data_IF_254521695342
#
_entry.id   IF_254521695342
#
_cell.length_a   1.000
_cell.length_b   1.000
_cell.length_c   1.000
_cell.angle_alpha   90.00
_cell.angle_beta   90.00
_cell.angle_gamma   90.00
#
_symmetry.space_group_name_H-M   'P 1'
#
loop_
_entity.id
_entity.type
_entity.pdbx_description
1 polymer ?
#
# COMPACT_ATOMS: atom_id res chain seq x y z
N UNK A 1 -3.03 -63.03 18.65
CA UNK A 1 -3.80 -63.61 19.91
C UNK A 1 -4.11 -62.85 21.06
N UNK A 2 -5.63 -62.78 20.73
CA UNK A 2 -6.62 -62.31 21.37
C UNK A 2 -5.77 -62.15 23.25
N UNK A 3 -5.27 -61.72 23.76
CA UNK A 3 -4.54 -61.80 25.04
C UNK A 3 -5.89 -61.72 26.03
N UNK A 4 -6.74 -62.54 26.87
CA UNK A 4 -7.80 -62.33 27.78
C UNK A 4 -7.29 -61.67 29.32
N UNK A 5 -6.74 -60.26 29.73
CA UNK A 5 -6.10 -59.91 30.85
C UNK A 5 -7.67 -59.94 31.76
N UNK A 6 -7.60 -60.93 32.82
CA UNK A 6 -8.60 -60.62 33.84
C UNK A 6 -8.02 -60.48 35.08
N UNK A 7 -8.16 -59.50 35.27
CA UNK A 7 -7.89 -59.13 36.63
C UNK A 7 -9.47 -59.08 37.33
N UNK A 8 -8.67 -59.25 38.81
CA UNK A 8 -9.46 -59.22 40.03
C UNK A 8 -9.23 -58.77 41.49
N UNK A 9 -9.51 -57.67 41.12
CA UNK A 9 -9.16 -57.00 42.51
C UNK A 9 -10.58 -57.05 43.52
N UNK A 10 -9.67 -58.12 44.54
CA UNK A 10 -10.37 -58.22 45.59
C UNK A 10 -10.25 -56.92 46.99
N UNK A 11 -11.28 -56.47 47.66
CA UNK A 11 -11.08 -56.42 48.76
C UNK A 11 -11.20 -56.97 50.02
N UNK A 12 -11.49 -55.50 50.98
CA UNK A 12 -11.85 -55.77 52.30
C UNK A 12 -13.45 -56.17 52.30
N UNK A 13 -14.27 -56.75 53.22
CA UNK A 13 -15.69 -56.69 53.22
C UNK A 13 -16.37 -57.89 52.08
N UNK A 14 -16.04 -58.41 51.85
CA UNK A 14 -16.27 -59.11 50.52
C UNK A 14 -16.30 -58.49 49.30
N UNK A 15 -15.24 -57.28 49.14
CA UNK A 15 -15.49 -56.77 47.46
C UNK A 15 -14.42 -57.64 46.58
N UNK A 16 -15.43 -57.32 45.59
CA UNK A 16 -14.37 -58.16 44.19
C UNK A 16 -15.08 -57.35 42.93
N UNK A 17 -14.13 -57.02 42.52
CA UNK A 17 -14.45 -56.04 41.24
C UNK A 17 -13.38 -56.86 40.52
N UNK A 18 -14.58 -56.93 38.84
CA UNK A 18 -13.40 -58.03 37.56
C UNK A 18 -13.33 -56.79 36.74
N UNK A 19 -11.88 -56.82 36.38
CA UNK A 19 -11.95 -56.14 35.02
C UNK A 19 -11.07 -57.11 34.07
N UNK A 20 -11.78 -57.04 32.26
CA UNK A 20 -11.22 -57.82 31.39
C UNK A 20 -10.09 -57.44 30.47
N UNK A 21 -10.07 -56.18 30.74
CA UNK A 21 -8.23 -55.16 30.39
C UNK A 21 -7.66 -54.81 31.31
N UNK A 22 -6.27 -54.39 30.64
CA UNK A 22 -5.14 -53.78 31.82
C UNK A 22 -5.81 -51.85 31.47
N UNK A 23 -6.36 -51.95 30.86
CA UNK A 23 -6.73 -50.66 30.80
C UNK A 23 -8.14 -49.98 31.43
N UNK A 24 -8.97 -51.24 31.40
CA UNK A 24 -10.04 -51.40 32.55
C UNK A 24 -9.64 -50.85 33.32
N UNK A 25 -8.54 -51.86 34.38
CA UNK A 25 -7.99 -51.84 35.62
C UNK A 25 -7.34 -50.11 35.97
N UNK A 26 -6.72 -49.92 35.35
CA UNK A 26 -5.91 -49.11 35.24
C UNK A 26 -6.88 -47.30 35.21
N UNK A 27 -8.05 -47.50 34.28
CA UNK A 27 -9.04 -46.47 34.61
C UNK A 27 -9.57 -46.36 36.11
N UNK A 28 -9.86 -47.39 36.41
CA UNK A 28 -10.56 -47.97 37.85
C UNK A 28 -9.12 -47.13 38.89
N UNK A 29 -7.81 -47.70 38.47
CA UNK A 29 -7.28 -47.23 39.72
C UNK A 29 -7.07 -45.85 39.82
N UNK A 30 -7.03 -45.48 38.70
CA UNK A 30 -6.69 -43.59 38.61
C UNK A 30 -7.81 -42.70 39.38
N UNK A 31 -9.20 -43.38 39.37
CA UNK A 31 -10.58 -42.96 39.55
C UNK A 31 -10.40 -42.99 41.34
N UNK A 32 -10.29 -44.29 41.57
CA UNK A 32 -9.84 -44.44 43.52
C UNK A 32 -8.91 -43.64 43.62
N UNK A 33 -7.74 -43.52 43.00
CA UNK A 33 -6.53 -42.94 43.47
C UNK A 33 -6.83 -41.07 43.89
N UNK A 34 -7.53 -40.61 42.46
CA UNK A 34 -7.94 -39.15 42.83
C UNK A 34 -9.10 -39.07 44.12
N UNK A 35 -9.99 -39.92 44.10
CA UNK A 35 -11.00 -40.24 45.56
C UNK A 35 -10.42 -39.98 46.54
N UNK A 36 -9.74 -41.18 46.66
CA UNK A 36 -8.86 -40.98 47.94
C UNK A 36 -7.66 -39.75 48.51
N UNK A 37 -6.93 -39.30 46.93
CA UNK A 37 -6.43 -38.31 47.43
C UNK A 37 -7.03 -37.10 47.84
N UNK A 38 -8.32 -37.01 47.41
CA UNK A 38 -9.51 -35.35 47.84
C UNK A 38 -9.57 -35.56 49.03
N UNK A 39 -9.57 -37.42 49.45
CA UNK A 39 -10.04 -37.37 51.47
C UNK A 39 -8.81 -37.16 51.68
N UNK A 40 -7.79 -37.55 51.73
CA UNK A 40 -6.43 -37.22 52.05
C UNK A 40 -6.36 -35.95 52.76
N UNK A 41 -6.40 -34.85 51.46
CA UNK A 41 -6.54 -34.02 51.54
C UNK A 41 -7.21 -32.69 52.25
N UNK A 42 -8.44 -33.03 52.44
CA UNK A 42 -9.58 -32.84 52.92
C UNK A 42 -9.62 -32.93 54.66
N UNK A 43 -8.25 -34.01 55.38
CA UNK A 43 -8.20 -34.64 56.21
C UNK A 43 -6.13 -34.27 56.22
N UNK A 44 -6.06 -33.51 56.00
CA UNK A 44 -4.42 -32.83 55.83
C UNK A 44 -3.44 -34.24 56.29
N UNK A 45 -3.83 -35.24 55.82
CA UNK A 45 -2.97 -36.41 55.15
C UNK A 45 -2.63 -37.37 56.76
N UNK A 46 -4.03 -36.60 57.83
CA UNK A 46 -3.94 -37.48 58.78
C UNK A 46 -4.25 -38.83 59.28
N UNK A 47 -5.52 -39.22 57.96
CA UNK A 47 -5.82 -40.52 58.28
C UNK A 47 -4.99 -41.38 57.65
N UNK A 48 -4.06 -41.97 58.17
CA UNK A 48 -3.41 -43.59 57.83
C UNK A 48 -3.54 -44.16 56.94
N UNK A 49 -4.37 -44.28 57.22
CA UNK A 49 -5.22 -45.79 56.53
C UNK A 49 -5.69 -45.61 54.95
N UNK A 50 -6.11 -43.79 54.79
CA UNK A 50 -6.11 -43.64 53.43
C UNK A 50 -4.53 -43.24 52.63
N UNK A 51 -3.78 -42.78 53.55
CA UNK A 51 -2.01 -42.18 52.63
C UNK A 51 -1.79 -44.34 52.56
N UNK A 52 -1.92 -44.87 53.45
CA UNK A 52 -1.47 -46.17 53.10
C UNK A 52 -2.19 -46.83 51.41
N UNK A 53 -3.44 -46.76 51.51
CA UNK A 53 -4.18 -46.97 50.45
C UNK A 53 -3.53 -46.47 49.14
N UNK A 54 -3.94 -45.13 49.28
CA UNK A 54 -2.86 -44.11 48.90
C UNK A 54 -1.82 -44.67 47.95
N UNK A 55 -0.89 -45.10 48.75
CA UNK A 55 0.53 -45.31 48.32
C UNK A 55 0.83 -46.44 47.67
N UNK A 56 -0.55 -47.67 47.85
CA UNK A 56 -0.39 -48.92 47.32
C UNK A 56 -1.51 -48.66 45.91
N UNK A 57 -1.92 -47.74 45.91
CA UNK A 57 -3.25 -47.62 44.60
C UNK A 57 -1.89 -46.97 43.21
N UNK A 58 -0.79 -45.69 43.70
CA UNK A 58 -0.37 -45.26 43.40
C UNK A 58 0.82 -46.06 42.79
N UNK A 59 1.42 -47.25 43.62
CA UNK A 59 2.71 -48.37 43.25
C UNK A 59 1.72 -49.10 41.66
N UNK A 60 0.53 -49.34 42.16
CA UNK A 60 -0.33 -50.76 41.25
C UNK A 60 -0.44 -49.65 39.93
N UNK A 61 -0.69 -48.11 40.09
CA UNK A 61 -0.54 -47.41 38.81
C UNK A 61 0.45 -46.78 37.49
N UNK A 62 1.41 -47.02 38.76
CA UNK A 62 3.11 -47.03 37.87
C UNK A 62 2.99 -48.18 37.02
N UNK A 63 3.03 -49.75 37.66
CA UNK A 63 3.24 -50.72 37.36
C UNK A 63 2.25 -51.14 36.42
N UNK A 64 1.24 -50.54 36.26
CA UNK A 64 0.02 -50.81 34.83
C UNK A 64 0.49 -49.83 33.66
N UNK A 65 0.86 -48.51 34.20
CA UNK A 65 1.36 -47.53 32.93
C UNK A 65 2.50 -48.72 32.19
N UNK A 66 3.28 -49.05 32.74
CA UNK A 66 4.34 -49.97 32.24
C UNK A 66 3.76 -51.07 31.48
N UNK A 67 2.74 -51.25 31.92
CA UNK A 67 1.70 -52.49 30.92
C UNK A 67 1.24 -51.84 29.86
N UNK A 68 0.35 -50.69 29.70
CA UNK A 68 -0.33 -50.12 28.88
C UNK A 68 0.94 -49.35 27.69
N UNK A 69 2.34 -49.05 28.30
CA UNK A 69 3.41 -48.33 27.45
C UNK A 69 3.43 -49.48 26.07
N UNK A 70 4.02 -50.95 26.75
CA UNK A 70 4.31 -51.99 26.31
C UNK A 70 3.10 -52.40 25.10
N UNK A 71 1.62 -52.18 25.87
CA UNK A 71 0.92 -53.04 24.61
C UNK A 71 0.40 -51.69 23.55
N UNK A 72 0.75 -49.92 23.98
CA UNK A 72 1.03 -48.83 23.03
C UNK A 72 2.27 -48.89 21.74
N UNK A 73 3.22 -49.88 22.08
CA UNK A 73 4.24 -50.02 21.31
C UNK A 73 4.85 -51.13 20.66
N UNK A 74 3.43 -51.91 20.85
CA UNK A 74 3.24 -53.02 19.98
C UNK A 74 4.60 -54.48 20.95
N UNK A 75 5.15 -53.87 22.07
CA UNK A 75 5.77 -54.94 22.60
C UNK A 75 5.52 -56.15 23.39
N UNK A 76 6.29 -57.23 23.72
CA UNK A 76 5.82 -57.91 24.49
C UNK A 76 6.04 -57.55 25.66
N UNK A 77 4.90 -57.71 26.45
CA UNK A 77 4.39 -57.45 28.13
C UNK A 77 5.45 -58.18 28.61
N UNK A 78 6.23 -57.58 29.70
CA UNK A 78 7.37 -57.98 30.35
C UNK A 78 6.33 -58.51 31.71
N UNK A 79 6.98 -60.35 31.73
CA UNK A 79 6.43 -60.85 32.37
C UNK A 79 6.69 -60.09 34.33
N UNK A 80 7.80 -59.19 34.57
CA UNK A 80 7.50 -58.80 35.43
C UNK A 80 6.83 -58.35 36.12
N UNK A 81 6.60 -56.99 35.41
CA UNK A 81 5.13 -55.87 35.36
C UNK A 81 3.77 -56.77 36.21
N UNK A 82 3.63 -57.49 35.18
CA UNK A 82 2.34 -58.45 35.69
C UNK A 82 2.37 -59.28 36.75
N UNK A 83 3.72 -59.84 37.11
CA UNK A 83 3.94 -60.09 38.85
C UNK A 83 3.83 -59.47 39.60
N UNK A 84 4.39 -57.75 39.32
CA UNK A 84 4.06 -56.78 40.35
C UNK A 84 2.67 -55.88 40.02
N UNK A 85 2.00 -56.09 39.36
CA UNK A 85 0.62 -55.32 39.42
C UNK A 85 -0.27 -56.52 40.14
N UNK A 86 -0.21 -57.93 40.08
CA UNK A 86 -0.78 -59.08 40.69
C UNK A 86 -0.19 -59.23 42.40
N UNK A 87 0.61 -58.92 42.52
CA UNK A 87 1.34 -58.33 43.81
C UNK A 87 0.84 -57.38 44.59
N UNK A 88 0.75 -56.37 44.12
CA UNK A 88 0.02 -54.97 44.15
C UNK A 88 -1.55 -55.36 44.85
N UNK A 89 -2.18 -55.60 43.78
CA UNK A 89 -3.79 -56.68 43.27
C UNK A 89 -3.73 -57.55 45.28
N UNK A 90 -3.20 -58.37 45.17
CA UNK A 90 -2.65 -58.91 46.57
C UNK A 90 -2.75 -58.21 47.93
N UNK A 91 -1.88 -57.34 47.73
CA UNK A 91 -1.52 -56.38 49.13
C UNK A 91 -2.68 -55.71 49.30
N UNK A 92 -3.04 -54.73 48.22
CA UNK A 92 -4.41 -54.22 48.36
C UNK A 92 -5.82 -54.80 49.34
N UNK A 93 -5.92 -56.02 49.03
CA UNK A 93 -6.89 -57.26 49.19
C UNK A 93 -7.20 -56.91 50.78
N UNK A 94 -5.81 -56.78 51.69
CA UNK A 94 -5.96 -56.73 53.17
C UNK A 94 -5.85 -55.67 54.01
N UNK A 95 -6.38 -54.46 52.78
CA UNK A 95 -6.32 -52.64 53.63
C UNK A 95 -7.17 -51.95 52.03
N UNK A 96 -7.85 -52.26 51.26
CA UNK A 96 -8.79 -51.70 50.38
C UNK A 96 -9.82 -51.78 50.16
N UNK A 97 -11.14 -51.27 49.75
CA UNK A 97 -12.20 -51.19 49.49
C UNK A 97 -12.56 -50.02 48.84
N UNK A 98 -13.87 -49.99 47.73
CA UNK A 98 -13.91 -49.11 46.78
C UNK A 98 -14.24 -47.92 47.90
N UNK A 99 -14.03 -46.69 47.45
CA UNK A 99 -13.68 -45.46 47.71
C UNK A 99 -15.25 -44.86 48.46
N UNK A 100 -16.13 -45.59 47.77
CA UNK A 100 -17.41 -45.21 48.26
C UNK A 100 -18.25 -46.33 48.95
N UNK A 101 -17.47 -46.79 49.62
CA UNK A 101 -17.56 -48.24 50.54
C UNK A 101 -17.83 -47.27 52.21
N UNK A 102 -18.80 -48.08 52.79
CA UNK A 102 -19.80 -46.97 54.04
C UNK A 102 -18.25 -47.30 55.36
N UNK A 103 -17.47 -47.68 55.44
CA UNK A 103 -16.59 -48.39 55.99
C UNK A 103 -15.85 -46.98 56.14
N UNK A 104 -15.48 -45.85 54.90
CA UNK A 104 -15.14 -44.67 54.73
C UNK A 104 -15.11 -43.48 55.48
N UNK A 105 -16.66 -43.82 55.12
CA UNK A 105 -17.74 -42.90 56.28
C UNK A 105 -17.36 -42.73 57.73
N UNK A 106 -17.41 -44.14 58.10
CA UNK A 106 -17.42 -44.43 59.50
C UNK A 106 -15.87 -44.31 60.12
N UNK A 107 -14.61 -44.22 59.38
CA UNK A 107 -13.99 -43.75 59.77
C UNK A 107 -13.65 -42.09 59.62
N UNK A 108 -14.14 -41.75 58.56
CA UNK A 108 -14.16 -40.30 59.05
C UNK A 108 -15.05 -39.68 59.87
N UNK A 109 -16.19 -39.99 60.08
CA UNK A 109 -16.63 -40.02 61.70
C UNK A 109 -16.01 -40.18 62.48
N UNK A 110 -15.32 -41.32 62.86
CA UNK A 110 -14.33 -41.55 64.21
C UNK A 110 -13.42 -41.02 64.18
N UNK A 111 -12.52 -40.02 62.90
CA UNK A 111 -11.35 -38.68 63.10
C UNK A 111 -12.32 -37.73 63.78
N UNK A 112 -13.41 -37.39 62.95
CA UNK A 112 -14.03 -36.14 63.49
C UNK A 112 -14.46 -36.02 65.06
N UNK A 113 -14.48 -36.88 65.50
CA UNK A 113 -15.20 -37.34 67.01
C UNK A 113 -13.90 -37.70 67.94
N UNK A 114 -13.04 -38.71 67.53
CA UNK A 114 -12.13 -38.92 68.58
C UNK A 114 -10.58 -39.12 67.49
N UNK A 115 -10.56 -38.08 66.71
CA UNK A 115 -9.28 -38.35 66.68
C UNK A 115 -8.55 -38.86 65.63
N UNK A 116 -7.10 -38.76 65.52
CA UNK A 116 -6.21 -39.42 64.97
C UNK A 116 -5.65 -40.87 65.55
N UNK A 117 -6.27 -40.65 67.41
CA UNK A 117 -5.79 -41.59 67.95
C UNK A 117 -7.19 -42.41 67.81
N UNK A 118 -8.63 -42.40 67.75
CA UNK A 118 -9.55 -42.88 67.31
C UNK A 118 -9.29 -44.21 66.41
N UNK A 119 -9.03 -43.21 65.13
CA UNK A 119 -8.51 -43.72 63.62
C UNK A 119 -7.50 -44.99 64.06
N UNK A 120 -6.68 -44.78 64.51
CA UNK A 120 -5.18 -45.79 64.89
C UNK A 120 -5.85 -47.00 65.50
N UNK A 121 -7.13 -46.78 66.60
CA UNK A 121 -7.48 -48.32 67.09
C UNK A 121 -8.79 -49.21 66.07
N UNK A 122 -9.58 -47.58 65.29
CA UNK A 122 -10.63 -48.15 64.67
C UNK A 122 -10.17 -49.08 63.47
N UNK A 123 -9.44 -48.41 62.94
CA UNK A 123 -9.22 -49.13 61.02
C UNK A 123 -8.94 -50.65 61.27
N UNK A 124 -7.42 -50.56 62.27
CA UNK A 124 -7.25 -52.23 62.43
C UNK A 124 -8.32 -53.43 63.15
N UNK A 125 -9.13 -52.53 64.24
CA UNK A 125 -10.04 -53.66 64.63
C UNK A 125 -11.44 -53.97 63.69
N UNK A 126 -11.52 -53.01 62.57
CA UNK A 126 -12.46 -53.33 61.89
C UNK A 126 -11.92 -54.19 60.37
N UNK A 127 -10.39 -54.09 60.08
CA UNK A 127 -10.06 -55.44 59.10
C UNK A 127 -9.52 -56.33 59.55
N UNK A 128 -10.29 -57.18 60.20
CA UNK A 128 -9.84 -58.16 61.19
C UNK A 128 -8.53 -58.69 62.11
N UNK A 129 -7.68 -57.31 62.14
CA UNK A 129 -7.09 -57.22 63.02
C UNK A 129 -7.35 -56.91 64.78
N UNK A 130 -6.64 -56.77 65.91
CA UNK A 130 -6.82 -56.28 67.23
C UNK A 130 -5.97 -55.37 67.49
N UNK A 131 -5.83 -54.14 67.26
CA UNK A 131 -5.50 -53.21 68.09
C UNK A 131 -5.65 -53.02 69.91
N UNK A 132 -5.41 -53.08 70.41
CA UNK A 132 -5.74 -53.09 72.20
C UNK A 132 -5.31 -51.13 72.45
N UNK A 133 -6.43 -50.92 72.91
CA UNK A 133 -7.04 -49.29 73.68
C UNK A 133 -5.63 -48.93 74.45
N UNK A 134 -5.08 -47.71 74.23
CA UNK A 134 -4.10 -47.46 75.03
C UNK A 134 -4.59 -46.33 75.99
N UNK A 135 -5.94 -45.37 75.76
CA UNK A 135 -6.21 -44.22 75.79
C UNK A 135 -7.74 -44.40 75.37
N UNK A 136 -8.69 -43.55 76.39
CA UNK A 136 -10.18 -43.25 76.07
C UNK A 136 -10.50 -43.17 74.49
N UNK A 137 -9.73 -42.35 73.58
CA UNK A 137 -10.16 -41.80 71.88
C UNK A 137 -9.81 -43.18 71.47
N UNK A 138 -8.67 -43.83 71.37
CA UNK A 138 -8.26 -45.33 71.17
C UNK A 138 -9.55 -46.19 71.48
N UNK A 139 -10.66 -46.50 72.93
CA UNK A 139 -11.10 -47.19 73.17
C UNK A 139 -12.53 -46.52 72.65
N UNK A 140 -12.80 -45.88 71.96
CA UNK A 140 -13.71 -45.06 71.77
C UNK A 140 -13.89 -45.57 69.96
N UNK A 141 -12.67 -45.61 69.08
CA UNK A 141 -12.33 -46.23 67.88
C UNK A 141 -12.20 -47.26 68.16
N UNK A 142 -12.02 -48.28 68.57
CA UNK A 142 -12.28 -50.00 68.77
C UNK A 142 -13.84 -50.12 69.13
N UNK A 143 -14.45 -49.87 69.71
CA UNK A 143 -15.89 -49.25 70.18
C UNK A 143 -16.70 -49.56 68.83
N UNK A 144 -16.05 -48.21 68.60
CA UNK A 144 -17.02 -48.16 66.92
C UNK A 144 -16.89 -48.90 65.61
N UNK A 145 -15.64 -49.53 66.01
CA UNK A 145 -15.25 -50.69 64.87
C UNK A 145 -16.19 -51.94 65.20
N UNK A 146 -16.70 -52.34 66.62
CA UNK A 146 -17.01 -53.49 67.15
C UNK A 146 -18.80 -53.31 66.37
N UNK A 147 -18.83 -51.91 66.53
CA UNK A 147 -20.57 -51.35 65.57
C UNK A 147 -20.65 -51.52 64.52
N UNK A 148 -19.86 -51.09 64.00
CA UNK A 148 -19.67 -50.81 62.31
C UNK A 148 -20.28 -52.50 61.70
N UNK A 149 -19.12 -53.37 62.45
CA UNK A 149 -19.07 -54.83 61.95
C UNK A 149 -20.63 -55.32 62.67
N UNK A 150 -20.90 -55.45 63.67
CA UNK A 150 -22.38 -55.53 64.05
C UNK A 150 -23.67 -55.56 63.14
N UNK A 151 -23.53 -54.16 62.77
CA UNK A 151 -24.45 -53.54 61.64
C UNK A 151 -24.11 -54.23 60.47
N UNK A 152 -23.13 -54.10 60.49
CA UNK A 152 -22.96 -55.02 59.08
C UNK A 152 -23.38 -56.32 59.25
N UNK A 153 -23.55 -57.03 60.29
CA UNK A 153 -23.81 -58.46 59.86
C UNK A 153 -25.23 -58.81 60.36
N UNK A 154 -25.97 -57.35 60.70
CA UNK A 154 -27.24 -57.09 60.92
C UNK A 154 -27.84 -57.07 59.49
N UNK A 155 -27.31 -56.41 58.33
CA UNK A 155 -27.34 -56.62 56.84
C UNK A 155 -27.56 -57.69 56.49
N UNK A 156 -26.48 -58.77 56.64
CA UNK A 156 -26.69 -59.95 56.02
C UNK A 156 -27.66 -60.95 56.33
N UNK A 157 -28.34 -60.34 57.49
CA UNK A 157 -30.08 -60.99 57.84
C UNK A 157 -30.82 -60.36 57.30
N UNK A 158 -31.19 -59.71 56.41
CA UNK A 158 -31.85 -59.62 55.33
C UNK A 158 -33.11 -60.39 54.90
N UNK A 159 -34.51 -59.86 54.86
CA UNK A 159 -35.64 -60.83 54.60
C UNK A 159 -35.34 -61.34 52.96
N UNK A 160 -35.62 -61.46 52.38
CA UNK A 160 -35.54 -61.99 50.71
C UNK A 160 -36.21 -60.99 49.96
N UNK A 161 -37.22 -60.34 50.57
CA UNK A 161 -38.12 -59.78 49.69
C UNK A 161 -37.17 -57.98 49.72
N UNK A 162 -36.28 -57.72 50.62
CA UNK A 162 -35.72 -56.36 50.68
C UNK A 162 -34.52 -56.73 49.94
N UNK A 163 -33.79 -58.22 49.26
CA UNK A 163 -32.60 -58.39 48.95
C UNK A 163 -32.89 -58.51 47.61
N UNK A 164 -34.50 -58.51 47.23
CA UNK A 164 -34.93 -58.69 45.30
C UNK A 164 -34.78 -57.07 45.60
N UNK A 165 -35.36 -56.16 46.43
CA UNK A 165 -35.71 -55.26 45.83
C UNK A 165 -34.67 -54.14 45.54
N UNK A 166 -33.22 -54.78 46.48
CA UNK A 166 -31.82 -54.39 46.34
C UNK A 166 -31.77 -54.65 45.16
N UNK A 167 -31.39 -55.64 45.12
CA UNK A 167 -31.11 -56.15 43.64
C UNK A 167 -31.49 -55.24 42.00
N UNK A 168 -33.05 -55.05 42.48
CA UNK A 168 -33.47 -54.89 41.31
C UNK A 168 -33.39 -53.18 41.05
N UNK A 169 -33.38 -52.56 42.39
CA UNK A 169 -32.83 -50.87 41.99
C UNK A 169 -31.44 -51.04 41.62
N UNK A 170 -30.36 -52.31 41.77
CA UNK A 170 -29.25 -52.00 41.43
C UNK A 170 -29.09 -52.49 39.82
N UNK A 171 -29.62 -53.42 39.30
CA UNK A 171 -29.79 -53.56 38.36
C UNK A 171 -30.34 -52.42 37.19
N UNK A 172 -31.47 -51.99 38.13
CA UNK A 172 -32.01 -50.67 37.18
C UNK A 172 -30.60 -49.34 37.44
N UNK A 173 -29.85 -49.16 38.44
CA UNK A 173 -28.60 -48.28 38.15
C UNK A 173 -27.60 -48.91 37.54
N UNK A 174 -27.61 -50.07 37.50
CA UNK A 174 -26.46 -50.55 36.30
C UNK A 174 -27.12 -49.89 34.45
N UNK A 175 -28.29 -50.29 34.49
CA UNK A 175 -28.71 -50.25 32.96
C UNK A 175 -28.95 -48.79 32.95
N UNK A 176 -29.08 -47.79 33.79
CA UNK A 176 -29.36 -46.34 33.35
C UNK A 176 -27.71 -46.11 33.22
N UNK A 177 -26.89 -46.22 34.57
CA UNK A 177 -25.47 -45.83 34.04
C UNK A 177 -25.44 -46.23 32.72
N UNK A 178 -25.00 -47.48 32.05
CA UNK A 178 -24.52 -47.86 30.91
C UNK A 178 -25.37 -47.69 29.72
N UNK A 179 -26.63 -47.06 30.18
CA UNK A 179 -27.31 -45.80 28.95
C UNK A 179 -26.59 -44.89 28.78
N UNK A 180 -26.53 -43.94 29.78
CA UNK A 180 -25.58 -42.38 30.00
C UNK A 180 -24.24 -42.64 29.76
N UNK A 181 -23.66 -44.09 29.63
CA UNK A 181 -22.26 -44.10 29.28
C UNK A 181 -22.16 -44.11 27.67
N UNK A 182 -22.84 -44.91 26.96
CA UNK A 182 -23.33 -44.68 25.47
C UNK A 182 -23.59 -43.20 24.83
N UNK A 183 -24.91 -42.67 26.07
CA UNK A 183 -25.10 -41.26 25.33
C UNK A 183 -23.84 -40.39 25.73
N UNK A 184 -22.78 -40.75 26.34
CA UNK A 184 -21.72 -39.68 26.97
C UNK A 184 -20.55 -39.56 25.68
N UNK A 185 -20.12 -41.48 25.21
CA UNK A 185 -19.72 -41.69 24.30
C UNK A 185 -20.10 -40.87 22.56
N UNK A 186 -21.57 -41.38 22.52
CA UNK A 186 -21.80 -40.94 21.64
C UNK A 186 -21.87 -39.16 21.26
N UNK A 187 -22.19 -38.67 22.15
CA UNK A 187 -21.80 -37.05 22.54
C UNK A 187 -20.36 -36.77 22.12
N UNK A 188 -19.50 -37.16 22.48
CA UNK A 188 -18.01 -37.20 22.53
C UNK A 188 -17.38 -37.53 21.17
N UNK A 189 -18.31 -38.19 20.61
CA UNK A 189 -17.68 -38.59 18.80
C UNK A 189 -18.15 -37.39 18.27
N UNK A 190 -19.32 -36.90 18.13
CA UNK A 190 -19.95 -35.40 18.11
C UNK A 190 -19.43 -34.39 17.43
N UNK A 191 -18.94 -34.22 18.90
CA UNK A 191 -18.15 -33.28 19.41
C UNK A 191 -16.69 -33.19 18.05
N UNK A 192 -16.13 -34.29 18.55
CA UNK A 192 -14.68 -34.74 18.13
C UNK A 192 -14.67 -33.98 16.49
N UNK A 193 -15.91 -34.58 15.57
CA UNK A 193 -16.40 -34.66 14.41
C UNK A 193 -16.84 -33.04 13.83
N UNK A 194 -17.65 -32.22 14.77
CA UNK A 194 -18.03 -31.31 14.47
C UNK A 194 -16.51 -30.13 14.97
N UNK A 195 -15.56 -30.24 15.66
CA UNK A 195 -14.18 -29.49 16.12
C UNK A 195 -13.78 -30.05 14.36
N UNK A 196 -13.54 -30.74 13.98
CA UNK A 196 -12.66 -32.02 12.90
C UNK A 196 -13.26 -30.89 11.52
N UNK A 197 -14.61 -30.71 11.47
CA UNK A 197 -15.09 -30.31 10.54
C UNK A 197 -15.20 -28.48 10.69
N UNK A 198 -15.25 -28.07 11.89
CA UNK A 198 -15.02 -26.51 12.00
C UNK A 198 -13.54 -25.89 11.70
N UNK A 199 -12.74 -26.56 11.92
CA UNK A 199 -11.33 -27.13 11.45
C UNK A 199 -11.10 -26.60 9.88
N UNK A 200 -11.37 -27.60 9.58
CA UNK A 200 -11.19 -27.79 8.11
C UNK A 200 -12.04 -26.92 7.34
N UNK A 201 -13.51 -26.50 7.80
CA UNK A 201 -13.99 -25.26 7.20
C UNK A 201 -13.29 -23.74 7.16
N UNK A 202 -12.62 -23.94 8.65
CA UNK A 202 -11.58 -22.42 8.60
C UNK A 202 -10.52 -22.56 8.04
N UNK A 203 -9.68 -23.53 7.86
CA UNK A 203 -8.80 -23.82 7.11
C UNK A 203 -8.87 -23.53 5.63
N UNK A 204 -10.41 -23.78 4.71
CA UNK A 204 -10.73 -23.94 3.50
C UNK A 204 -10.83 -22.16 3.29
N UNK A 205 -12.04 -21.76 4.35
CA UNK A 205 -11.89 -20.37 3.99
C UNK A 205 -10.87 -19.40 3.77
N UNK A 206 -9.49 -19.56 5.17
CA UNK A 206 -8.48 -18.85 5.00
C UNK A 206 -7.87 -18.97 3.72
N UNK A 207 -7.37 -20.10 3.08
CA UNK A 207 -6.91 -19.99 2.00
C UNK A 207 -7.60 -19.72 0.89
N UNK A 208 -8.92 -19.91 0.65
CA UNK A 208 -9.90 -19.13 -0.19
C UNK A 208 -9.65 -17.43 -0.42
N UNK A 209 -9.77 -16.88 0.79
CA UNK A 209 -9.56 -15.88 1.45
C UNK A 209 -7.95 -15.12 0.95
N UNK A 210 -6.82 -16.02 1.05
CA UNK A 210 -6.14 -15.88 0.60
C UNK A 210 -5.74 -15.73 -0.59
N UNK A 211 -6.04 -16.72 -1.23
CA UNK A 211 -5.70 -16.84 -2.90
C UNK A 211 -6.32 -15.88 -3.64
N UNK A 212 -7.69 -15.41 -3.68
CA UNK A 212 -8.46 -13.89 -3.84
C UNK A 212 -7.91 -12.81 -3.68
N UNK A 213 -6.99 -12.83 -2.35
CA UNK A 213 -6.17 -11.19 -1.83
C UNK A 213 -5.02 -11.33 -2.53
N UNK A 214 -4.42 -12.57 -3.29
CA UNK A 214 -2.90 -12.63 -3.91
C UNK A 214 -3.07 -12.66 -5.33
N UNK A 215 -4.54 -13.03 -5.69
CA UNK A 215 -4.97 -12.27 -6.71
C UNK A 215 -5.23 -11.20 -7.86
N UNK A 216 -6.27 -10.61 -6.21
CA UNK A 216 -6.82 -8.94 -6.48
C UNK A 216 -5.31 -8.08 -6.52
N UNK A 217 -4.41 -8.62 -5.40
CA UNK A 217 -3.14 -7.67 -5.30
C UNK A 217 -2.16 -7.43 -6.65
N UNK A 218 -2.12 -9.04 -7.27
CA UNK A 218 -1.38 -9.10 -8.28
C UNK A 218 -1.98 -8.38 -9.56
N UNK A 219 -2.83 -8.75 -9.95
CA UNK A 219 -4.14 -7.86 -10.38
C UNK A 219 -3.84 -6.20 -10.17
N UNK A 220 -4.26 -5.49 -9.64
CA UNK A 220 -4.09 -4.63 -8.97
C UNK A 220 -2.37 -3.76 -9.38
N UNK A 221 -1.93 -4.40 -9.00
CA UNK A 221 -0.22 -4.09 -9.11
C UNK A 221 0.13 -4.20 -10.36
N UNK A 222 -0.31 -5.14 -11.57
CA UNK A 222 -0.02 -4.60 -12.94
C UNK A 222 -1.12 -3.61 -13.79
N UNK A 223 -2.16 -3.38 -13.14
CA UNK A 223 -2.79 -2.39 -13.72
C UNK A 223 -1.74 -1.30 -13.52
N UNK A 224 -1.62 -0.87 -11.86
CA UNK A 224 -0.69 0.05 -11.70
C UNK A 224 0.35 -0.18 -12.58
N UNK A 225 1.00 -0.74 -12.58
CA UNK A 225 2.63 -1.01 -13.20
C UNK A 225 1.98 -0.03 -15.16
N UNK A 226 0.90 -1.03 -15.58
CA UNK A 226 0.64 -0.39 -16.32
C UNK A 226 0.45 0.91 -16.57
N UNK A 227 -0.48 1.63 -15.90
CA UNK A 227 -0.81 3.00 -15.86
C UNK A 227 0.25 4.21 -15.74
N UNK A 228 0.31 3.46 -14.60
CA UNK A 228 2.04 4.49 -14.25
C UNK A 228 3.13 4.66 -15.40
N UNK A 229 3.17 3.91 -16.13
CA UNK A 229 4.03 3.70 -17.28
C UNK A 229 3.05 4.34 -18.90
N UNK A 230 2.46 4.28 -18.69
CA UNK A 230 1.67 5.43 -19.96
C UNK A 230 1.65 6.85 -19.03
N UNK A 231 0.92 6.72 -17.81
CA UNK A 231 1.45 8.65 -17.06
C UNK A 231 3.01 8.97 -17.58
N UNK A 232 3.62 8.12 -16.66
CA UNK A 232 5.11 8.68 -16.78
C UNK A 232 5.62 9.18 -18.45
N UNK A 233 5.34 8.03 -19.27
CA UNK A 233 5.18 8.64 -21.07
C UNK A 233 4.46 10.04 -21.59
N UNK A 234 3.57 10.00 -21.20
CA UNK A 234 2.82 11.09 -21.13
C UNK A 234 2.93 12.19 -20.84
N UNK A 235 3.15 12.24 -19.52
CA UNK A 235 4.40 13.26 -19.06
C UNK A 235 5.30 13.55 -19.37
N UNK A 236 6.15 12.86 -20.18
CA UNK A 236 7.91 13.01 -20.40
C UNK A 236 7.43 13.50 -21.69
N UNK A 237 6.43 13.22 -22.40
CA UNK A 237 6.12 13.29 -24.21
C UNK A 237 5.59 15.41 -23.64
N UNK A 238 4.59 15.44 -22.62
CA UNK A 238 4.43 16.61 -22.63
C UNK A 238 5.62 17.88 -21.79
N UNK A 239 6.13 17.25 -21.10
CA UNK A 239 7.18 17.98 -20.82
C UNK A 239 8.05 18.07 -21.83
N UNK A 240 9.00 17.44 -22.71
CA UNK A 240 9.73 17.59 -23.42
C UNK A 240 8.76 18.77 -24.83
N UNK A 241 7.74 18.43 -24.94
CA UNK A 241 7.07 19.10 -25.80
C UNK A 241 6.78 20.52 -25.31
N UNK A 242 6.23 20.58 -24.02
CA UNK A 242 6.73 22.34 -23.84
C UNK A 242 7.86 23.38 -23.56
N UNK A 243 8.99 22.54 -22.78
CA UNK A 243 9.98 22.64 -23.44
C UNK A 243 10.83 23.37 -25.00
N UNK A 244 10.27 22.77 -25.67
CA UNK A 244 10.51 22.97 -27.11
C UNK A 244 9.86 24.25 -27.42
N UNK A 245 8.27 24.00 -27.06
CA UNK A 245 7.39 25.39 -27.52
C UNK A 245 8.17 26.43 -26.86
N UNK A 246 8.47 26.45 -25.28
CA UNK A 246 9.16 27.62 -24.87
C UNK A 246 10.20 28.09 -25.40
N UNK A 247 11.43 26.82 -25.91
CA UNK A 247 12.52 27.42 -26.34
C UNK A 247 12.09 28.02 -28.07
N UNK A 248 11.17 27.36 -28.91
CA UNK A 248 10.58 27.73 -29.60
C UNK A 248 10.43 29.58 -29.55
N UNK A 249 9.53 30.09 -28.37
CA UNK A 249 8.95 31.23 -28.42
C UNK A 249 9.49 32.11 -27.99
N UNK A 250 11.06 31.37 -27.28
CA UNK A 250 11.96 32.57 -26.57
C UNK A 250 12.86 32.93 -28.11
N UNK A 251 13.31 31.88 -28.81
CA UNK A 251 14.10 32.03 -30.33
C UNK A 251 13.27 33.31 -30.57
N UNK A 252 11.92 33.04 -31.02
CA UNK A 252 11.04 34.07 -31.73
C UNK A 252 11.01 35.35 -31.04
N UNK A 253 10.78 35.67 -29.54
CA UNK A 253 10.83 36.35 -29.16
C UNK A 253 12.61 37.79 -29.03
N UNK A 254 13.46 37.05 -29.31
CA UNK A 254 14.63 37.31 -29.04
C UNK A 254 14.93 38.20 -30.63
N UNK A 255 14.37 37.08 -31.35
CA UNK A 255 14.66 37.85 -32.85
C UNK A 255 13.77 39.18 -33.06
N UNK A 256 12.47 38.77 -32.15
CA UNK A 256 11.87 40.23 -32.57
C UNK A 256 12.28 41.46 -31.57
N UNK A 257 12.56 40.82 -30.43
CA UNK A 257 13.35 42.21 -30.20
C UNK A 257 14.75 42.96 -30.59
N UNK A 258 15.46 41.84 -31.11
CA UNK A 258 16.57 42.11 -32.07
C UNK A 258 16.09 43.15 -33.07
N UNK A 259 14.90 42.78 -34.07
CA UNK A 259 14.62 43.73 -35.27
C UNK A 259 13.47 44.65 -35.21
N UNK A 260 13.11 44.65 -34.11
CA UNK A 260 11.49 45.61 -33.97
C UNK A 260 11.87 46.90 -33.27
N UNK A 261 13.57 47.18 -32.77
CA UNK A 261 13.44 48.79 -32.35
C UNK A 261 14.63 49.14 -33.87
N UNK A 262 15.24 48.44 -34.35
CA UNK A 262 15.92 49.02 -35.98
C UNK A 262 14.29 49.07 -36.77
N UNK A 263 13.55 48.63 -36.66
CA UNK A 263 12.51 48.55 -37.64
C UNK A 263 11.56 49.91 -37.60
N UNK A 264 11.55 49.84 -36.09
CA UNK A 264 10.76 51.34 -35.56
C UNK A 264 11.66 52.69 -35.93
N UNK A 265 12.57 52.57 -35.83
CA UNK A 265 13.70 53.46 -36.29
C UNK A 265 14.03 53.65 -37.36
N UNK A 266 13.83 53.36 -38.78
CA UNK A 266 13.27 53.35 -40.21
C UNK A 266 12.08 53.49 -40.57
N UNK A 267 11.17 53.01 -39.82
CA UNK A 267 9.70 53.96 -39.97
C UNK A 267 9.65 55.20 -39.45
N UNK A 268 10.63 55.68 -38.30
CA UNK A 268 10.76 56.81 -38.11
C UNK A 268 11.85 58.08 -38.80
N UNK A 269 12.23 57.09 -39.41
CA UNK A 269 13.26 58.08 -40.18
C UNK A 269 12.74 58.07 -41.59
N UNK A 270 11.65 57.33 -42.18
CA UNK A 270 11.08 57.80 -43.37
C UNK A 270 10.01 58.82 -43.09
N UNK A 271 9.26 58.98 -42.27
CA UNK A 271 8.51 60.17 -41.67
C UNK A 271 8.83 61.22 -41.84
N UNK A 272 10.90 61.21 -41.30
CA UNK A 272 11.48 62.23 -40.72
C UNK A 272 11.46 63.03 -42.39
N UNK A 273 12.44 62.15 -43.22
CA UNK A 273 12.55 62.35 -44.59
C UNK A 273 11.51 62.93 -45.14
N UNK A 274 9.93 61.86 -45.30
CA UNK A 274 8.95 62.62 -45.93
C UNK A 274 8.61 63.64 -45.74
N UNK A 275 8.63 64.25 -44.28
CA UNK A 275 8.24 65.75 -43.65
C UNK A 275 9.48 66.97 -44.76
N UNK A 276 10.52 66.53 -44.67
CA UNK A 276 11.42 66.99 -45.43
C UNK A 276 11.35 67.00 -47.25
N UNK A 277 10.72 65.93 -47.71
CA UNK A 277 10.55 66.03 -49.18
C UNK A 277 9.51 66.85 -49.70
N UNK A 278 8.20 66.84 -48.58
CA UNK A 278 7.55 67.71 -48.70
C UNK A 278 7.66 68.87 -48.96
N UNK A 279 8.40 69.48 -47.77
CA UNK A 279 9.18 70.71 -47.85
C UNK A 279 9.85 71.25 -49.34
N UNK A 280 10.76 70.39 -49.28
CA UNK A 280 11.61 70.33 -50.50
C UNK A 280 10.64 70.50 -52.34
N UNK A 281 9.47 69.88 -52.25
CA UNK A 281 8.75 69.55 -52.77
C UNK A 281 8.17 70.83 -53.72
N UNK A 282 7.42 71.37 -52.41
CA UNK A 282 6.76 72.89 -52.21
C UNK A 282 7.50 73.74 -52.39
N UNK A 283 8.87 73.90 -52.05
CA UNK A 283 9.98 75.30 -52.45
C UNK A 283 10.37 74.87 -54.42
N UNK A 284 10.40 73.02 -54.45
CA UNK A 284 10.49 73.52 -55.77
C UNK A 284 9.60 73.86 -56.93
N UNK A 285 8.41 73.49 -56.13
CA UNK A 285 7.33 73.78 -56.83
C UNK A 285 6.66 75.54 -57.45
N UNK A 286 7.08 75.80 -56.09
CA UNK A 286 6.88 77.61 -56.01
C UNK A 286 8.07 77.63 -57.07
N UNK A 287 9.11 77.70 -56.67
CA UNK A 287 10.34 78.25 -57.64
C UNK A 287 9.99 78.43 -58.74
N UNK A 288 9.90 77.06 -59.64
CA UNK A 288 9.69 76.96 -60.73
C UNK A 288 7.86 77.47 -60.85
N UNK A 289 6.68 78.11 -60.41
CA UNK A 289 5.72 78.67 -60.81
C UNK A 289 6.27 80.17 -60.60
N UNK A 290 7.31 80.57 -59.37
CA UNK A 290 8.01 82.13 -59.87
C UNK A 290 8.55 82.06 -61.04
N UNK A 291 9.14 81.46 -61.21
CA UNK A 291 9.87 81.45 -62.91
C UNK A 291 8.86 81.79 -63.67
N UNK A 292 7.67 80.40 -63.95
CA UNK A 292 6.94 81.06 -64.75
C UNK A 292 6.08 82.10 -65.26
N UNK A 293 5.67 83.05 -63.92
CA UNK A 293 5.17 83.81 -63.71
C UNK A 293 6.41 85.10 -64.42
N UNK A 294 7.30 84.91 -63.63
CA UNK A 294 8.48 86.53 -64.07
C UNK A 294 8.56 85.98 -65.98
N UNK A 295 8.82 84.62 -66.23
CA UNK A 295 8.67 84.53 -67.56
C UNK A 295 7.61 85.00 -68.56
N UNK A 296 6.55 84.31 -67.95
CA UNK A 296 5.21 84.93 -68.76
C UNK A 296 4.75 86.63 -69.00
N UNK A 297 4.95 87.59 -67.33
CA UNK A 297 5.43 88.91 -67.79
C UNK A 297 5.82 89.54 -68.38
N UNK A 298 7.65 88.76 -68.39
CA UNK A 298 8.17 89.07 -70.25
C UNK A 298 7.64 88.88 -70.55
N UNK A 299 7.36 87.80 -71.63
CA UNK A 299 7.11 87.41 -72.61
C UNK A 299 5.75 88.36 -73.01
N UNK A 300 5.00 88.44 -72.18
CA UNK A 300 3.69 89.67 -72.29
C UNK A 300 4.44 91.34 -72.67
N UNK A 301 5.48 91.57 -71.94
CA UNK A 301 6.04 92.87 -72.26
C UNK A 301 6.69 93.40 -73.68
N UNK A 302 7.51 92.19 -73.89
CA UNK A 302 8.03 91.65 -74.83
C UNK A 302 7.11 92.27 -76.22
N UNK A 303 5.96 91.31 -76.42
CA UNK A 303 5.12 91.24 -77.48
C UNK A 303 4.10 92.43 -77.30
N UNK A 304 4.08 93.60 -76.36
CA UNK A 304 3.50 94.47 -75.97
C UNK A 304 4.55 95.72 -76.71
N UNK A 305 5.78 95.67 -76.64
CA UNK A 305 6.75 96.55 -77.30
C UNK A 305 7.08 97.34 -76.39
N UNK A 306 7.26 97.19 -74.95
CA UNK A 306 7.07 97.88 -73.70
C UNK A 306 9.00 97.86 -74.07
N UNK A 307 9.85 99.11 -72.93
CA UNK A 307 10.92 99.19 -72.67
C UNK A 307 11.13 98.12 -71.97
N UNK A 308 11.83 97.24 -72.29
CA UNK A 308 12.21 95.92 -71.03
C UNK A 308 13.98 96.67 -70.77
N UNK A 309 13.78 96.68 -69.14
CA UNK A 309 14.88 97.17 -68.78
C UNK A 309 15.97 97.05 -68.68
N UNK A 310 15.71 95.50 -69.89
CA UNK A 310 17.63 94.65 -70.35
C UNK A 310 17.30 95.74 -71.69
N UNK A 311 18.13 96.11 -72.70
CA UNK A 311 18.06 96.37 -73.81
C UNK A 311 18.79 94.70 -74.51
N UNK A 312 18.07 94.60 -74.78
CA UNK A 312 18.52 92.81 -75.54
C UNK A 312 18.95 93.30 -76.74
N UNK A 313 19.24 94.21 -77.76
CA UNK A 313 19.62 94.85 -78.85
C UNK A 313 21.28 94.94 -78.45
N UNK A 314 21.75 95.17 -77.30
CA UNK A 314 23.35 95.09 -76.64
C UNK A 314 23.44 93.69 -76.27
N UNK A 315 24.80 93.63 -76.53
CA UNK A 315 25.81 92.81 -76.07
C UNK A 315 25.78 92.24 -74.87
N UNK A 316 25.48 93.83 -73.86
CA UNK A 316 25.53 93.13 -72.38
C UNK A 316 24.31 92.68 -71.80
N UNK A 317 22.87 92.92 -72.88
CA UNK A 317 21.90 93.01 -72.28
C UNK A 317 21.44 91.28 -72.42
N UNK A 318 22.31 90.72 -73.41
CA UNK A 318 21.85 89.20 -73.71
C UNK A 318 22.94 88.42 -72.68
N UNK A 319 23.67 89.11 -72.73
CA UNK A 319 24.60 88.44 -71.66
C UNK A 319 24.26 88.49 -70.27
N UNK A 320 23.94 89.55 -69.94
CA UNK A 320 22.75 89.02 -68.46
C UNK A 320 22.26 88.30 -68.11
N UNK A 321 21.10 88.19 -70.01
CA UNK A 321 19.64 87.54 -69.75
C UNK A 321 20.13 85.90 -69.54
N UNK A 322 21.30 85.32 -70.12
CA UNK A 322 22.20 84.53 -70.52
C UNK A 322 22.79 84.37 -68.95
N UNK A 323 23.19 84.52 -68.43
CA UNK A 323 23.67 84.03 -67.01
C UNK A 323 22.65 84.22 -66.15
N UNK A 324 21.50 85.31 -65.97
CA UNK A 324 20.59 85.41 -65.50
C UNK A 324 19.57 83.89 -65.04
N UNK A 325 19.15 83.32 -66.48
CA UNK A 325 18.75 82.05 -66.58
C UNK A 325 19.50 80.81 -66.90
N UNK A 326 20.73 81.14 -66.42
CA UNK A 326 21.75 79.50 -66.27
C UNK A 326 21.95 79.19 -64.45
N UNK A 327 22.02 80.97 -64.27
CA UNK A 327 21.72 80.69 -62.78
C UNK A 327 20.48 80.26 -62.09
N UNK A 328 19.40 80.87 -62.65
CA UNK A 328 17.99 79.78 -61.89
C UNK A 328 18.13 78.57 -63.06
N UNK A 329 18.59 78.25 -63.57
CA UNK A 329 18.46 76.78 -64.32
C UNK A 329 19.49 76.13 -63.23
N UNK A 330 20.43 76.45 -62.45
CA UNK A 330 21.50 76.09 -61.83
C UNK A 330 20.66 75.45 -60.47
N UNK A 331 19.98 76.55 -59.76
CA UNK A 331 19.31 76.63 -58.88
C UNK A 331 18.07 75.43 -58.55
N UNK A 332 17.32 75.74 -59.96
CA UNK A 332 16.16 74.80 -60.61
C UNK A 332 17.36 73.10 -60.46
N UNK A 333 18.33 73.19 -60.82
CA UNK A 333 18.95 71.49 -60.69
C UNK A 333 19.22 71.19 -59.07
N UNK A 334 19.21 72.36 -58.23
CA UNK A 334 20.21 71.97 -57.09
C UNK A 334 18.93 71.80 -56.00
N UNK A 335 17.45 72.41 -56.46
CA UNK A 335 16.64 72.06 -55.56
C UNK A 335 15.92 71.07 -56.01
N UNK A 336 15.49 70.34 -57.17
CA UNK A 336 15.74 69.06 -58.09
C UNK A 336 16.43 67.94 -57.45
N UNK A 337 17.85 67.88 -57.13
CA UNK A 337 18.52 67.04 -56.84
C UNK A 337 18.25 66.80 -55.14
N UNK A 338 18.02 68.04 -54.34
CA UNK A 338 17.55 68.16 -52.97
C UNK A 338 15.99 66.84 -52.88
N UNK A 339 15.46 67.48 -53.56
CA UNK A 339 14.19 66.42 -53.39
C UNK A 339 14.10 65.27 -53.96
N UNK A 340 14.85 65.29 -55.13
CA UNK A 340 14.91 63.64 -55.54
C UNK A 340 15.89 62.98 -54.44
N UNK A 341 16.95 63.54 -53.69
CA UNK A 341 17.74 63.08 -52.64
C UNK A 341 16.60 62.46 -51.36
N UNK A 342 16.00 63.62 -50.68
CA UNK A 342 15.17 62.97 -49.57
C UNK A 342 14.23 62.25 -49.83
N UNK A 343 13.14 62.46 -51.15
CA UNK A 343 12.23 61.10 -51.40
C UNK A 343 13.16 59.79 -51.51
N UNK A 344 14.32 59.42 -52.34
CA UNK A 344 15.01 58.67 -52.33
C UNK A 344 15.59 57.70 -50.83
N UNK A 345 16.31 58.37 -49.67
CA UNK A 345 16.39 58.51 -48.70
C UNK A 345 14.96 58.00 -47.91
N UNK A 346 14.30 58.94 -47.93
CA UNK A 346 12.59 58.24 -47.23
C UNK A 346 12.00 56.91 -48.11
N UNK A 347 12.17 56.88 -49.21
CA UNK A 347 11.79 55.36 -49.79
C UNK A 347 12.40 54.37 -49.55
N UNK A 348 14.08 54.83 -49.25
CA UNK A 348 14.61 53.43 -48.75
C UNK A 348 14.57 53.34 -47.19
N UNK A 349 14.04 54.25 -46.23
CA UNK A 349 14.01 53.70 -45.02
C UNK A 349 12.33 53.01 -45.23
N UNK A 350 11.23 53.67 -46.10
CA UNK A 350 9.95 52.38 -46.07
C UNK A 350 10.29 51.16 -46.33
N UNK A 351 11.06 51.10 -47.44
CA UNK A 351 11.25 49.61 -47.75
C UNK A 351 11.86 48.69 -46.55
N UNK A 352 13.21 49.12 -46.28
CA UNK A 352 13.61 48.42 -45.23
C UNK A 352 12.74 48.18 -43.73
N UNK A 353 11.96 49.51 -43.50
CA UNK A 353 10.65 48.85 -42.25
C UNK A 353 9.70 48.04 -42.99
N UNK A 354 9.28 48.43 -43.91
CA UNK A 354 8.44 46.80 -44.42
C UNK A 354 8.87 45.83 -44.40
N UNK A 355 9.80 45.55 -45.31
CA UNK A 355 11.33 44.02 -45.00
C UNK A 355 11.33 43.57 -43.81
N UNK A 356 11.87 44.78 -42.37
CA UNK A 356 11.88 43.84 -41.64
C UNK A 356 10.32 43.53 -40.67
N UNK A 357 9.28 44.18 -40.77
CA UNK A 357 7.99 43.99 -40.35
C UNK A 357 7.24 42.77 -41.26
N UNK A 358 7.88 42.42 -42.91
CA UNK A 358 7.86 40.92 -43.47
C UNK A 358 8.24 40.11 -42.88
N UNK A 359 9.76 40.60 -42.30
CA UNK A 359 10.48 39.24 -41.85
C UNK A 359 9.83 38.83 -40.49
N UNK A 360 9.42 39.80 -39.79
CA UNK A 360 9.05 39.59 -38.41
C UNK A 360 7.84 38.70 -38.37
N UNK A 361 6.63 39.14 -39.03
CA UNK A 361 5.22 38.34 -39.73
C UNK A 361 5.89 36.92 -39.87
N UNK A 362 6.87 36.70 -41.17
CA UNK A 362 7.40 35.01 -41.41
C UNK A 362 8.01 34.82 -40.83
N UNK A 363 8.56 35.14 -39.58
CA UNK A 363 9.04 34.25 -38.27
C UNK A 363 8.04 33.76 -37.76
N UNK A 364 7.08 34.41 -37.08
CA UNK A 364 6.14 34.22 -36.20
C UNK A 364 5.22 33.24 -36.92
N UNK A 365 5.01 32.62 -38.08
CA UNK A 365 4.07 31.88 -39.14
C UNK A 365 5.17 30.94 -38.87
N UNK A 366 6.69 30.95 -38.66
CA UNK A 366 7.26 29.76 -39.39
C UNK A 366 7.56 29.07 -40.20
N UNK A 367 7.61 30.52 -40.77
CA UNK A 367 7.75 30.50 -42.99
C UNK A 367 8.91 30.65 -43.36
N UNK A 368 9.95 30.80 -42.90
CA UNK A 368 11.33 30.59 -43.17
C UNK A 368 12.70 30.44 -43.07
N UNK A 369 13.54 29.65 -43.78
CA UNK A 369 14.80 28.99 -43.97
C UNK A 369 15.60 29.30 -43.56
N UNK A 370 16.43 29.67 -43.23
CA UNK A 370 18.28 29.60 -42.50
C UNK A 370 18.94 30.70 -44.04
N UNK A 371 18.92 30.20 -44.90
CA UNK A 371 18.94 31.08 -46.08
C UNK A 371 18.02 32.43 -46.47
N UNK A 372 17.74 31.92 -46.13
CA UNK A 372 16.36 33.37 -46.57
C UNK A 372 16.43 34.48 -45.18
N UNK A 373 17.01 33.88 -43.75
CA UNK A 373 17.06 35.02 -43.21
C UNK A 373 18.65 35.85 -43.44
N UNK A 374 19.57 35.12 -43.84
CA UNK A 374 20.90 36.07 -44.34
C UNK A 374 20.48 37.01 -44.90
N UNK A 375 19.71 36.69 -46.33
CA UNK A 375 19.34 37.73 -47.84
C UNK A 375 18.94 38.60 -47.10
N UNK A 376 17.52 38.44 -46.41
CA UNK A 376 16.83 39.30 -45.54
C UNK A 376 17.87 40.37 -44.55
N UNK A 377 19.26 39.71 -43.97
CA UNK A 377 19.79 40.83 -43.24
C UNK A 377 20.44 41.55 -44.30
N UNK A 378 21.10 41.04 -44.81
CA UNK A 378 21.80 41.58 -45.76
C UNK A 378 20.96 42.43 -46.62
N UNK A 379 20.26 42.76 -46.68
CA UNK A 379 19.33 43.65 -47.97
C UNK A 379 18.79 44.44 -46.99
N UNK A 380 18.02 44.56 -45.65
CA UNK A 380 17.99 45.44 -44.50
C UNK A 380 19.33 46.32 -44.03
N UNK A 381 20.91 45.72 -44.41
CA UNK A 381 22.18 46.04 -43.45
C UNK A 381 22.79 46.91 -44.67
N UNK A 382 22.37 46.33 -46.19
CA UNK A 382 22.64 47.18 -47.23
C UNK A 382 23.20 48.79 -47.57
N UNK A 383 24.10 49.15 -48.03
CA UNK A 383 24.16 50.38 -47.98
C UNK A 383 23.33 51.44 -49.21
N UNK A 384 22.28 52.43 -49.06
CA UNK A 384 21.54 53.04 -49.95
C UNK A 384 22.51 54.10 -50.81
N UNK A 385 22.81 54.33 -52.53
CA UNK A 385 23.07 54.56 -53.18
C UNK A 385 22.50 56.06 -52.89
N UNK A 386 22.92 57.34 -52.67
CA UNK A 386 22.80 58.23 -52.60
C UNK A 386 22.96 59.38 -53.83
N UNK A 387 22.49 59.58 -54.69
CA UNK A 387 23.33 60.30 -56.05
C UNK A 387 23.91 61.63 -56.36
N UNK A 388 24.79 61.70 -54.74
CA UNK A 388 25.48 63.13 -54.16
C UNK A 388 26.66 62.39 -54.43
N UNK A 389 27.11 60.78 -53.85
CA UNK A 389 28.69 60.40 -53.72
C UNK A 389 28.61 59.03 -54.79
N UNK A 390 28.98 59.58 -55.59
CA UNK A 390 29.01 58.45 -56.83
C UNK A 390 30.79 57.94 -56.67
N UNK A 391 30.86 56.90 -56.44
CA UNK A 391 32.58 56.39 -56.61
C UNK A 391 33.04 55.79 -55.40
N UNK A 392 32.16 54.66 -55.09
CA UNK A 392 32.78 53.88 -53.88
C UNK A 392 32.24 52.30 -54.23
N UNK A 393 32.89 51.41 -54.47
CA UNK A 393 32.30 50.11 -54.69
C UNK A 393 32.24 49.11 -53.30
N UNK A 394 30.98 48.99 -53.22
CA UNK A 394 30.50 48.21 -52.50
C UNK A 394 29.10 47.75 -52.72
N UNK A 395 28.41 46.40 -52.33
CA UNK A 395 27.51 45.96 -52.83
C UNK A 395 26.47 46.30 -52.77
N UNK A 396 25.81 46.53 -54.01
CA UNK A 396 24.36 46.83 -53.95
C UNK A 396 23.42 45.80 -53.69
N UNK A 397 21.88 46.35 -53.01
CA UNK A 397 21.18 45.69 -52.57
C UNK A 397 20.45 44.19 -53.93
N UNK A 398 20.36 43.29 -53.65
CA UNK A 398 20.19 42.08 -54.00
C UNK A 398 18.67 42.30 -54.05
N UNK A 399 17.80 42.92 -55.08
CA UNK A 399 16.50 43.33 -54.85
C UNK A 399 15.46 41.62 -55.57
N UNK A 400 16.07 40.87 -56.36
CA UNK A 400 15.33 40.17 -57.04
C UNK A 400 15.67 38.72 -56.74
N UNK A 401 16.51 38.43 -55.54
CA UNK A 401 16.85 36.74 -55.17
C UNK A 401 15.87 36.32 -54.26
N UNK A 402 15.12 37.29 -53.59
CA UNK A 402 14.30 37.00 -52.40
C UNK A 402 13.11 36.54 -52.10
N UNK A 403 12.67 36.45 -54.01
CA UNK A 403 10.86 35.90 -54.28
C UNK A 403 11.45 34.60 -54.79
N UNK A 404 13.01 34.24 -55.25
CA UNK A 404 12.68 32.64 -55.92
C UNK A 404 12.92 31.33 -54.58
N UNK A 405 13.16 32.17 -53.79
CA UNK A 405 13.24 31.20 -52.25
C UNK A 405 12.47 31.28 -51.48
N UNK A 406 10.93 31.63 -51.63
CA UNK A 406 9.96 31.46 -51.13
C UNK A 406 9.02 30.24 -51.56
N UNK A 407 9.21 29.30 -50.64
CA UNK A 407 7.84 28.58 -50.57
C UNK A 407 6.75 29.15 -50.12
N UNK A 408 5.73 29.28 -51.11
CA UNK A 408 4.70 29.54 -50.57
C UNK A 408 3.91 28.60 -50.27
N UNK A 409 3.41 27.88 -49.08
CA UNK A 409 2.64 26.87 -48.66
C UNK A 409 1.39 26.62 -49.56
N UNK A 410 0.79 25.30 -50.20
CA UNK A 410 -0.65 24.98 -50.21
C UNK A 410 -1.66 25.20 -48.82
#
# INVERSE_FOLDING_TARGET
>A
MEYKENYVVKGLFDTSIHFDSTEQLGIYVEGELENFTSISKTYKGQLTPINNIINHLTNLKLQISFILQDIAAERPINPSHRNNVQANINTLSSMWAPHGHSVFERLKYVYDEYNVAGVQSFWPNVIGGFQQPGNHLQMMGALAAYDYLRERKSITELSNSDRDFIEQNYTNAIEKGNELEETRKSLEKRAINWEAECQKSWSDWEHECNDIWASLTSQKNSEWESDRSIYEAEHDESIEAAKKKISELEATYQEHLKLEKPAQYWSNTADKYSNHSFLYGVLLSAFVFVGLVVFFIFYRNFLEGHELGIQLDTIKGVVLFVTGIAVYGFFLRVLAKLFMSTTHLQRDAEERAQLTYFYLALIKDGAIDEKSRDIVIQSLFSRTETGLISGDSSPTMPAMDVLKNIKIGS
#
